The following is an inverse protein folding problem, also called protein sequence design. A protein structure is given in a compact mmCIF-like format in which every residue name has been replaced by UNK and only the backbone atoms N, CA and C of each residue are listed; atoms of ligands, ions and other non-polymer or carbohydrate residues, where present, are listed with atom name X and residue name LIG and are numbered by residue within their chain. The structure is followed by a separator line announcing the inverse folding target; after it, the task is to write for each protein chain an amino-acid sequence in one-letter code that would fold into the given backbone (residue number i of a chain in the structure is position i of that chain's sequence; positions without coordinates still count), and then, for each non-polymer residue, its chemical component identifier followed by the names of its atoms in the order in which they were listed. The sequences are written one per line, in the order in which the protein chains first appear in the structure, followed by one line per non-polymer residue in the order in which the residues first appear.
data_IF_829715775379
#
_entry.id   IF_829715775379
#
_cell.length_a   1.000
_cell.length_b   1.000
_cell.length_c   1.000
_cell.angle_alpha   90.00
_cell.angle_beta   90.00
_cell.angle_gamma   90.00
#
_symmetry.space_group_name_H-M   'P 1'
#
loop_
_entity.id
_entity.type
_entity.pdbx_description
1 polymer ?
#
# COMPACT_ATOMS: atom_id res chain seq x y z
N UNK A 1 2.63 -12.11 38.10
CA UNK A 1 0.97 -11.96 38.66
C UNK A 1 0.68 -11.94 37.38
N UNK A 2 -0.42 -12.63 37.28
CA UNK A 2 -1.39 -12.28 36.02
C UNK A 2 -2.27 -10.86 36.84
N UNK A 3 -2.14 -9.88 36.20
CA UNK A 3 -2.91 -8.62 36.71
C UNK A 3 -2.67 -7.68 35.48
N UNK A 4 -2.64 -6.43 34.90
CA UNK A 4 -3.05 -5.44 34.35
C UNK A 4 -1.82 -5.24 33.87
N UNK A 5 -1.05 -4.86 34.90
CA UNK A 5 0.60 -4.74 34.44
C UNK A 5 1.64 -5.77 34.22
N UNK A 6 0.95 -7.11 34.48
CA UNK A 6 1.53 -8.14 34.23
C UNK A 6 2.09 -8.10 32.68
N UNK A 7 2.97 -8.86 32.15
CA UNK A 7 3.60 -8.91 31.06
C UNK A 7 2.91 -10.15 30.29
N UNK A 8 1.95 -9.74 28.84
CA UNK A 8 1.22 -10.55 28.47
C UNK A 8 2.22 -11.36 27.41
N UNK A 9 2.44 -10.75 26.24
CA UNK A 9 3.90 -11.11 25.18
C UNK A 9 4.64 -10.09 24.72
N UNK A 10 5.52 -11.11 24.04
CA UNK A 10 6.94 -10.43 23.51
C UNK A 10 7.06 -10.73 22.21
N UNK A 11 6.88 -9.89 21.21
CA UNK A 11 6.98 -9.74 20.25
C UNK A 11 7.70 -8.77 19.41
N UNK A 12 8.31 -9.99 18.50
CA UNK A 12 9.78 -9.25 17.60
C UNK A 12 9.49 -8.33 16.55
N UNK A 13 10.17 -6.67 16.53
CA UNK A 13 9.94 -5.96 15.26
C UNK A 13 11.57 -5.87 14.74
N UNK A 14 11.55 -6.01 13.65
CA UNK A 14 12.56 -6.04 12.67
C UNK A 14 13.03 -4.89 12.75
N UNK A 15 12.67 -3.86 13.59
CA UNK A 15 13.43 -2.72 13.81
C UNK A 15 14.23 -1.62 12.63
N UNK A 16 14.54 -0.64 12.78
CA UNK A 16 15.19 -0.29 11.75
C UNK A 16 16.68 -0.22 11.77
N UNK A 17 17.26 -1.17 12.60
CA UNK A 17 18.55 -1.59 12.98
C UNK A 17 18.77 -2.58 12.62
N UNK A 18 17.88 -3.50 11.79
CA UNK A 18 17.77 -4.67 11.58
C UNK A 18 18.08 -6.29 12.40
N UNK A 19 18.83 -5.98 13.94
CA UNK A 19 18.38 -6.78 14.83
C UNK A 19 17.07 -6.73 15.20
N UNK A 20 16.07 -7.93 15.71
CA UNK A 20 15.16 -7.52 16.11
C UNK A 20 15.12 -7.38 18.08
N UNK A 21 13.92 -6.59 17.64
CA UNK A 21 13.92 -5.64 19.52
C UNK A 21 12.43 -6.18 19.80
N UNK A 22 12.46 -6.88 20.86
CA UNK A 22 11.51 -7.60 21.63
C UNK A 22 10.58 -6.30 22.21
N UNK A 23 9.31 -6.27 21.38
CA UNK A 23 8.25 -5.31 22.21
C UNK A 23 7.45 -6.20 23.45
N UNK A 24 7.67 -5.59 24.63
CA UNK A 24 7.04 -6.23 25.67
C UNK A 24 5.74 -5.20 25.86
N UNK A 25 4.70 -6.32 25.74
CA UNK A 25 3.43 -5.68 25.79
C UNK A 25 2.77 -6.23 27.32
N UNK A 26 2.35 -5.66 28.04
CA UNK A 26 1.35 -5.99 29.21
C UNK A 26 0.43 -6.43 28.75
N UNK A 27 -0.84 -7.05 29.48
CA UNK A 27 -2.27 -6.98 29.20
C UNK A 27 -3.33 -6.06 29.39
N UNK A 28 -2.56 -4.93 29.63
CA UNK A 28 -3.21 -3.06 30.03
C UNK A 28 -3.26 -2.67 28.46
N UNK A 29 -1.81 -3.07 27.83
CA UNK A 29 -1.54 -2.31 26.65
C UNK A 29 -2.70 -2.80 25.38
N UNK A 30 -2.52 -3.91 25.48
CA UNK A 30 -3.33 -5.10 24.68
C UNK A 30 -4.65 -4.76 24.90
N UNK A 31 -5.30 -4.90 26.37
CA UNK A 31 -6.56 -4.66 26.04
C UNK A 31 -7.26 -3.53 25.89
N UNK A 32 -6.21 -2.32 26.27
CA UNK A 32 -6.37 -0.88 25.76
C UNK A 32 -6.52 -0.96 24.23
N UNK A 33 -5.48 -0.98 23.48
CA UNK A 33 -5.42 -1.47 21.94
C UNK A 33 -7.14 -1.67 21.24
N UNK A 34 -8.15 -2.92 21.82
CA UNK A 34 -8.59 -3.40 21.60
C UNK A 34 -9.80 -2.39 22.05
N UNK A 35 -9.86 -2.27 22.93
CA UNK A 35 -10.90 -1.26 23.77
C UNK A 35 -10.94 0.06 22.60
N UNK A 36 -9.31 0.41 23.02
CA UNK A 36 -9.43 2.02 21.35
C UNK A 36 -9.98 1.74 20.43
N UNK A 37 -10.13 0.35 19.97
CA UNK A 37 -10.59 0.00 18.01
C UNK A 37 -11.93 -0.33 18.54
N UNK A 38 -12.25 -0.85 19.35
CA UNK A 38 -14.35 -1.10 19.72
C UNK A 38 -14.82 0.26 19.38
N UNK A 39 -14.38 0.94 20.49
CA UNK A 39 -15.09 2.01 20.94
C UNK A 39 -15.25 3.12 19.22
N UNK A 40 -13.87 2.99 18.67
CA UNK A 40 -13.95 3.44 17.23
C UNK A 40 -15.01 2.56 15.92
N UNK A 41 -15.60 1.88 16.37
CA UNK A 41 -15.74 0.98 15.35
C UNK A 41 -15.22 0.36 14.74
N UNK A 42 -14.44 -0.28 15.15
CA UNK A 42 -13.13 -0.99 14.49
C UNK A 42 -13.81 -2.22 14.28
N UNK A 43 -14.67 -2.99 14.82
CA UNK A 43 -15.30 -4.59 15.27
C UNK A 43 -16.19 -4.23 16.14
N UNK A 44 -17.23 -5.25 16.35
CA UNK A 44 -17.79 -5.67 17.61
C UNK A 44 -18.03 -6.69 18.03
N UNK A 45 -18.81 -7.14 18.95
CA UNK A 45 -18.78 -8.55 19.64
C UNK A 45 -19.36 -9.67 18.69
N UNK A 46 -18.79 -11.09 19.50
CA UNK A 46 -19.28 -11.98 18.36
C UNK A 46 -18.57 -12.20 16.57
N UNK A 47 -18.07 -11.20 16.33
CA UNK A 47 -17.17 -11.31 15.36
C UNK A 47 -16.37 -12.61 14.33
N UNK A 48 -16.07 -13.16 13.65
CA UNK A 48 -15.91 -14.53 13.16
C UNK A 48 -14.67 -13.64 12.47
N UNK A 49 -13.33 -14.59 12.59
CA UNK A 49 -12.47 -13.98 11.59
C UNK A 49 -11.76 -15.20 11.28
N UNK A 50 -10.23 -15.34 10.08
CA UNK A 50 -9.83 -15.75 9.98
C UNK A 50 -8.25 -15.68 10.20
N UNK A 51 -7.58 -16.26 11.11
CA UNK A 51 -6.41 -16.29 11.51
C UNK A 51 -5.48 -16.94 10.55
N UNK A 52 -5.49 -16.14 9.47
CA UNK A 52 -4.55 -16.82 8.49
C UNK A 52 -3.14 -16.27 8.50
N UNK A 53 -3.01 -14.82 9.38
CA UNK A 53 -1.45 -14.09 9.58
C UNK A 53 -0.90 -14.49 10.62
N UNK A 54 0.34 -14.80 10.49
CA UNK A 54 1.20 -15.20 11.93
C UNK A 54 0.98 -14.63 13.11
N UNK A 55 0.42 -15.44 14.14
CA UNK A 55 0.53 -15.22 15.58
C UNK A 55 1.73 -14.53 16.26
N UNK A 56 2.93 -14.47 15.64
CA UNK A 56 3.88 -13.74 15.85
C UNK A 56 3.64 -12.33 15.46
N UNK A 57 3.13 -11.97 14.84
CA UNK A 57 2.36 -10.75 14.02
C UNK A 57 1.93 -9.63 15.28
N UNK A 58 2.12 -8.81 15.50
CA UNK A 58 1.49 -8.08 16.37
C UNK A 58 -0.30 -7.77 15.82
N UNK A 59 -0.17 -7.49 14.68
CA UNK A 59 -2.10 -7.51 14.16
C UNK A 59 -2.68 -8.95 14.40
N UNK A 60 -2.27 -10.04 13.91
CA UNK A 60 -2.72 -11.18 14.29
C UNK A 60 -3.17 -11.60 15.49
N UNK A 61 -1.77 -11.22 16.91
CA UNK A 61 -2.20 -11.15 17.90
C UNK A 61 -3.07 -10.60 18.70
N UNK A 62 -3.45 -9.15 18.31
CA UNK A 62 -3.93 -8.21 18.92
C UNK A 62 -5.45 -8.43 18.58
N UNK A 63 -5.72 -9.35 17.10
CA UNK A 63 -7.22 -9.74 16.54
C UNK A 63 -7.53 -11.34 17.46
N UNK A 64 -6.98 -11.89 17.53
CA UNK A 64 -6.96 -13.00 17.54
C UNK A 64 -7.29 -13.59 19.26
N UNK A 65 -5.68 -13.09 20.09
CA UNK A 65 -5.80 -12.89 21.02
C UNK A 65 -6.49 -12.06 21.93
N UNK A 66 -5.77 -10.97 21.26
CA UNK A 66 -6.60 -9.83 22.47
C UNK A 66 -8.17 -9.16 22.19
N UNK A 67 -8.41 -9.33 20.73
CA UNK A 67 -10.08 -9.14 20.51
C UNK A 67 -10.85 -10.14 20.79
N UNK A 68 -10.16 -11.54 20.07
CA UNK A 68 -10.96 -13.00 20.22
C UNK A 68 -11.57 -13.01 21.95
N UNK A 69 -10.70 -13.00 22.90
CA UNK A 69 -10.78 -13.23 24.46
C UNK A 69 -11.93 -12.12 24.91
N UNK A 70 -11.28 -11.24 25.08
CA UNK A 70 -12.43 -9.59 25.25
C UNK A 70 -13.73 -9.74 24.79
N UNK A 71 -13.95 -10.32 23.47
CA UNK A 71 -15.31 -9.69 23.27
C UNK A 71 -16.27 -10.48 22.09
N UNK A 72 -15.48 -12.08 22.45
CA UNK A 72 -15.96 -13.30 22.28
C UNK A 72 -15.93 -14.05 20.69
N UNK A 73 -14.89 -13.27 19.50
CA UNK A 73 -14.56 -13.90 18.42
C UNK A 73 -14.57 -15.64 18.53
N UNK A 74 -15.34 -15.69 17.33
CA UNK A 74 -14.91 -17.16 16.74
C UNK A 74 -14.00 -17.01 15.93
N UNK A 75 -12.59 -17.76 15.88
CA UNK A 75 -11.48 -17.36 15.50
C UNK A 75 -11.39 -18.57 14.85
N UNK A 76 -11.38 -18.60 13.26
CA UNK A 76 -10.99 -19.57 12.22
C UNK A 76 -9.51 -19.76 11.73
N UNK A 77 -9.15 -20.64 11.73
CA UNK A 77 -7.30 -21.26 11.55
C UNK A 77 -7.99 -22.01 10.03
N UNK A 78 -6.98 -21.44 9.02
CA UNK A 78 -6.96 -22.55 7.73
C UNK A 78 -6.24 -23.67 8.36
N UNK A 79 -6.63 -24.63 7.40
CA UNK A 79 -6.00 -26.33 7.44
C UNK A 79 -4.14 -26.09 6.97
N UNK A 80 -3.79 -25.00 6.15
CA UNK A 80 -2.73 -24.55 5.47
C UNK A 80 -2.39 -23.23 4.44
N UNK A 81 -1.45 -22.90 4.03
CA UNK A 81 -1.56 -21.47 3.84
C UNK A 81 -2.34 -21.46 2.20
N UNK A 82 -1.97 -22.31 1.70
CA UNK A 82 -2.17 -22.97 0.59
C UNK A 82 -3.94 -23.03 0.70
N UNK A 83 -4.48 -23.12 1.64
CA UNK A 83 -6.27 -23.50 1.74
C UNK A 83 -6.80 -21.83 1.74
N UNK A 84 -6.02 -20.98 2.61
CA UNK A 84 -6.71 -19.71 2.90
C UNK A 84 -7.83 -19.40 2.00
N UNK A 85 -7.70 -19.11 0.80
CA UNK A 85 -8.76 -18.70 -0.04
C UNK A 85 -9.62 -19.34 0.09
N UNK A 86 -9.96 -20.57 0.10
CA UNK A 86 -10.66 -21.91 0.13
C UNK A 86 -11.65 -21.99 1.54
N UNK A 87 -10.87 -21.32 2.68
CA UNK A 87 -11.36 -21.58 4.01
C UNK A 87 -11.88 -20.23 4.10
N UNK A 88 -11.56 -18.97 3.69
CA UNK A 88 -12.59 -17.74 3.70
C UNK A 88 -13.30 -17.70 3.26
N UNK A 89 -13.49 -18.50 2.08
CA UNK A 89 -14.86 -18.59 0.88
C UNK A 89 -16.03 -19.48 2.06
N UNK A 90 -15.23 -20.47 2.51
CA UNK A 90 -16.38 -21.01 3.60
C UNK A 90 -17.14 -20.89 4.83
N UNK A 91 -16.08 -20.02 5.43
CA UNK A 91 -15.87 -19.65 6.64
C UNK A 91 -17.01 -17.97 6.24
N UNK A 92 -16.49 -17.69 5.51
CA UNK A 92 -17.17 -16.37 5.50
C UNK A 92 -17.08 -15.04 6.21
N UNK A 93 -16.04 -14.94 6.71
CA UNK A 93 -15.89 -14.45 7.86
C UNK A 93 -16.34 -12.62 7.95
N UNK A 94 -17.19 -11.97 8.99
CA UNK A 94 -17.19 -11.26 9.28
C UNK A 94 -16.45 -10.02 9.77
N UNK A 95 -15.60 -10.47 9.83
CA UNK A 95 -13.77 -8.86 10.13
C UNK A 95 -12.87 -9.64 9.15
N UNK A 96 -12.47 -9.13 8.35
CA UNK A 96 -11.15 -9.51 7.78
C UNK A 96 -10.31 -8.24 7.45
N UNK A 97 -8.57 -8.93 7.88
CA UNK A 97 -7.59 -8.12 8.12
C UNK A 97 -7.13 -8.55 7.17
N UNK A 98 -6.20 -7.64 5.63
CA UNK A 98 -5.60 -8.18 4.91
C UNK A 98 -3.97 -7.04 4.09
N UNK A 99 -3.49 -7.45 4.11
CA UNK A 99 -1.97 -6.62 3.47
C UNK A 99 -2.63 -6.28 1.89
N UNK A 100 -2.64 -5.12 1.80
CA UNK A 100 -2.56 -4.58 -0.29
C UNK A 100 -2.50 -6.01 -0.78
N UNK A 101 -1.25 -6.80 -1.07
CA UNK A 101 -0.85 -7.37 -1.94
C UNK A 101 -2.27 -8.74 -1.53
N UNK A 102 -2.54 -9.18 -0.91
CA UNK A 102 -3.63 -9.77 -0.78
C UNK A 102 -5.43 -9.35 -1.62
N UNK A 103 -5.45 -8.24 -0.95
CA UNK A 103 -6.59 -7.84 -2.04
C UNK A 103 -6.36 -7.39 -3.27
N UNK A 104 -4.98 -7.14 -3.88
CA UNK A 104 -4.89 -7.00 -5.15
C UNK A 104 -4.36 -8.86 -5.94
N UNK A 105 -3.88 -9.64 -5.31
CA UNK A 105 -4.21 -11.02 -5.61
C UNK A 105 -5.49 -11.82 -5.71
N UNK A 106 -6.27 -11.41 -5.12
CA UNK A 106 -7.92 -11.74 -5.29
C UNK A 106 -8.31 -11.08 -6.09
N UNK A 107 -7.93 -9.56 -6.37
CA UNK A 107 -8.86 -8.95 -7.82
C UNK A 107 -8.07 -9.44 -8.95
N UNK A 108 -7.20 -9.54 -8.87
CA UNK A 108 -5.95 -10.64 -10.16
C UNK A 108 -6.78 -11.69 -10.72
N UNK A 109 -7.06 -12.31 -9.51
CA UNK A 109 -8.00 -13.94 -9.91
C UNK A 109 -9.50 -13.36 -10.39
N UNK A 110 -10.16 -12.70 -10.05
CA UNK A 110 -11.29 -12.05 -10.76
C UNK A 110 -11.38 -11.64 -12.15
N UNK A 111 -10.29 -10.44 -12.13
CA UNK A 111 -9.32 -10.54 -13.68
C UNK A 111 -9.70 -11.43 -14.46
N UNK A 112 -8.65 -12.52 -14.25
CA UNK A 112 -8.42 -13.33 -14.94
C UNK A 112 -9.12 -14.22 -15.17
N UNK A 113 -10.15 -14.61 -14.11
CA UNK A 113 -11.49 -15.51 -14.81
C UNK A 113 -12.78 -14.77 -15.71
N UNK A 114 -12.51 -13.39 -15.39
CA UNK A 114 -13.35 -12.85 -16.44
C UNK A 114 -13.40 -12.55 -17.63
N UNK A 115 -12.20 -12.66 -17.69
CA UNK A 115 -11.50 -12.13 -18.89
C UNK A 115 -11.61 -13.70 -19.90
N UNK A 116 -11.46 -14.82 -19.10
CA UNK A 116 -11.68 -16.18 -19.50
C UNK A 116 -13.49 -16.66 -20.04
N UNK A 117 -14.23 -15.70 -19.42
CA UNK A 117 -15.91 -15.67 -19.25
C UNK A 117 -16.23 -15.62 -20.85
N UNK A 118 -17.50 -15.84 -21.00
CA UNK A 118 -18.50 -15.34 -22.17
C UNK A 118 -18.42 -14.53 -22.25
N UNK A 119 -19.01 -14.06 -23.69
CA UNK A 119 -18.79 -12.67 -23.91
C UNK A 119 -19.79 -11.95 -23.14
N UNK A 120 -21.47 -12.79 -22.50
CA UNK A 120 -22.78 -12.35 -21.99
C UNK A 120 -21.59 -12.08 -20.76
N UNK A 121 -21.47 -13.12 -19.90
CA UNK A 121 -21.09 -12.85 -18.85
C UNK A 121 -20.00 -11.40 -18.70
N UNK A 122 -19.01 -11.52 -19.38
CA UNK A 122 -18.04 -9.99 -19.49
C UNK A 122 -18.71 -8.84 -19.44
N UNK A 123 -19.62 -8.64 -20.40
CA UNK A 123 -20.75 -7.82 -20.61
C UNK A 123 -21.54 -7.23 -20.02
N UNK A 124 -22.00 -7.95 -19.03
CA UNK A 124 -22.71 -7.98 -17.92
C UNK A 124 -21.75 -7.36 -16.75
N UNK A 125 -20.98 -8.18 -16.73
CA UNK A 125 -19.66 -7.62 -15.52
C UNK A 125 -18.97 -6.03 -15.84
N UNK A 126 -18.94 -6.03 -16.69
CA UNK A 126 -18.70 -4.49 -17.49
C UNK A 126 -19.69 -3.24 -17.33
N UNK A 127 -21.13 -3.69 -17.82
CA UNK A 127 -21.51 -2.92 -17.49
C UNK A 127 -22.03 -2.72 -15.88
N UNK A 128 -21.99 -3.42 -15.17
CA UNK A 128 -22.45 -3.13 -13.78
C UNK A 128 -20.67 -3.10 -13.02
N UNK A 129 -20.21 -3.38 -12.89
CA UNK A 129 -18.32 -3.32 -12.64
C UNK A 129 -18.43 -1.86 -12.80
N UNK A 130 -18.28 -1.46 -14.15
CA UNK A 130 -17.95 0.28 -14.47
C UNK A 130 -18.89 1.19 -14.04
N UNK A 131 -20.24 0.42 -13.57
CA UNK A 131 -21.74 1.84 -13.12
C UNK A 131 -21.13 1.76 -11.62
N UNK A 132 -20.71 1.02 -10.82
CA UNK A 132 -20.36 0.86 -9.25
C UNK A 132 -18.92 1.38 -8.95
N UNK A 133 -18.22 1.57 -10.10
CA UNK A 133 -16.69 2.35 -10.06
C UNK A 133 -16.74 3.32 -9.74
N UNK A 134 -17.64 4.02 -10.97
CA UNK A 134 -17.90 5.56 -11.28
C UNK A 134 -18.95 5.80 -9.76
N UNK A 135 -19.88 5.45 -9.59
CA UNK A 135 -20.71 5.80 -8.23
C UNK A 135 -19.77 5.78 -7.00
N UNK A 136 -18.80 4.60 -6.91
CA UNK A 136 -17.80 5.04 -5.89
C UNK A 136 -16.75 6.10 -5.98
N UNK A 137 -16.32 6.61 -6.91
CA UNK A 137 -15.10 7.27 -7.55
C UNK A 137 -15.83 8.60 -7.14
N UNK A 138 -17.41 8.68 -7.97
CA UNK A 138 -18.02 10.12 -7.52
C UNK A 138 -18.27 10.43 -5.87
N UNK A 139 -18.42 9.03 -5.12
CA UNK A 139 -18.52 9.16 -3.50
C UNK A 139 -17.65 9.56 -3.08
N UNK A 140 -16.39 9.26 -3.31
CA UNK A 140 -15.10 9.52 -2.74
C UNK A 140 -14.73 11.24 -2.99
N UNK A 141 -15.31 11.82 -4.45
CA UNK A 141 -15.26 12.84 -4.61
C UNK A 141 -16.03 14.21 -3.77
N UNK A 142 -17.03 13.32 -2.82
CA UNK A 142 -17.98 14.01 -2.05
C UNK A 142 -19.41 14.11 -2.69
N UNK A 143 -19.40 13.37 -4.12
CA UNK A 143 -20.74 13.79 -4.73
C UNK A 143 -21.95 12.65 -4.21
N UNK A 144 -23.01 12.80 -5.05
CA UNK A 144 -23.98 11.27 -4.70
C UNK A 144 -24.15 10.46 -6.45
N UNK A 145 -24.47 9.13 -5.66
CA UNK A 145 -24.74 8.41 -7.51
C UNK A 145 -25.35 8.77 -8.38
N UNK A 146 -25.78 8.78 -9.19
CA UNK A 146 -26.56 9.42 -10.20
C UNK A 146 -27.80 8.31 -9.83
N UNK A 147 -29.27 9.00 -11.06
CA UNK A 147 -30.60 7.97 -10.77
C UNK A 147 -29.97 6.55 -11.56
N UNK A 148 -29.60 6.39 -12.41
CA UNK A 148 -29.50 5.40 -13.23
C UNK A 148 -28.36 4.49 -12.03
N UNK A 149 -27.36 4.62 -11.41
CA UNK A 149 -25.99 4.17 -11.07
C UNK A 149 -27.18 3.23 -9.46
N UNK A 150 -28.21 4.30 -9.10
CA UNK A 150 -28.92 3.89 -7.88
C UNK A 150 -29.90 2.72 -8.22
N UNK A 151 -30.50 2.98 -9.71
CA UNK A 151 -31.13 2.12 -10.09
C UNK A 151 -30.65 0.50 -10.59
N UNK A 152 -29.18 0.76 -11.37
CA UNK A 152 -28.25 -0.39 -11.51
C UNK A 152 -27.87 -1.21 -9.92
N UNK A 153 -27.98 -0.46 -8.88
CA UNK A 153 -27.40 -1.06 -7.82
C UNK A 153 -27.67 -2.37 -7.27
N UNK A 154 -29.35 -2.56 -7.29
CA UNK A 154 -29.97 -3.84 -6.87
C UNK A 154 -29.40 -4.89 -8.11
N UNK A 155 -30.01 -4.57 -9.31
CA UNK A 155 -29.39 -5.65 -10.31
C UNK A 155 -28.07 -6.19 -10.10
N UNK A 156 -26.91 -5.15 -10.17
CA UNK A 156 -25.69 -5.23 -10.36
C UNK A 156 -24.95 -6.37 -9.07
N UNK A 157 -25.72 -5.80 -7.81
CA UNK A 157 -25.80 -6.79 -6.60
C UNK A 157 -26.13 -7.93 -6.69
N UNK A 158 -27.59 -8.18 -7.22
CA UNK A 158 -28.32 -9.45 -7.68
C UNK A 158 -27.05 -10.58 -8.66
N UNK A 159 -26.75 -9.86 -9.86
CA UNK A 159 -26.36 -10.69 -10.91
C UNK A 159 -24.87 -10.53 -10.61
N UNK A 160 -23.89 -9.84 -10.25
CA UNK A 160 -22.65 -9.55 -10.29
C UNK A 160 -21.48 -9.28 -8.81
N UNK A 161 -22.00 -8.26 -7.87
CA UNK A 161 -21.10 -8.00 -6.40
C UNK A 161 -21.92 -8.83 -5.89
N UNK A 162 -22.79 -9.36 -5.75
CA UNK A 162 -23.05 -10.38 -4.47
C UNK A 162 -22.49 -11.45 -4.82
N UNK A 163 -22.83 -12.41 -6.18
CA UNK A 163 -21.82 -13.79 -6.52
C UNK A 163 -20.13 -13.64 -6.38
N UNK A 164 -20.16 -12.29 -6.77
CA UNK A 164 -18.24 -12.42 -6.83
C UNK A 164 -18.49 -12.34 -5.05
N UNK A 165 -18.81 -11.29 -4.56
CA UNK A 165 -18.26 -11.67 -3.15
C UNK A 165 -18.71 -12.83 -2.29
N UNK A 166 -19.48 -13.79 -3.06
CA UNK A 166 -20.04 -14.69 -2.29
C UNK A 166 -18.68 -15.97 -2.68
N UNK A 167 -18.65 -15.51 -3.72
CA UNK A 167 -17.16 -16.77 -4.40
C UNK A 167 -15.67 -16.27 -3.65
N UNK A 168 -15.39 -15.15 -3.00
CA UNK A 168 -14.65 -14.44 -2.44
C UNK A 168 -14.61 -14.94 -0.81
N UNK A 169 -15.65 -15.00 -0.48
CA UNK A 169 -15.90 -15.78 1.06
C UNK A 169 -16.29 -13.86 1.69
N UNK A 170 -16.86 -12.79 0.85
CA UNK A 170 -16.53 -11.81 1.58
C UNK A 170 -18.33 -11.39 1.56
N UNK A 171 -19.06 -11.93 1.57
CA UNK A 171 -20.95 -11.46 1.40
C UNK A 171 -21.38 -11.33 3.07
N UNK A 172 -20.80 -12.14 3.83
CA UNK A 172 -21.04 -12.03 5.50
C UNK A 172 -20.07 -10.32 5.85
N UNK A 173 -18.69 -10.15 5.35
CA UNK A 173 -17.99 -9.28 5.88
C UNK A 173 -18.44 -7.53 6.11
N UNK A 174 -18.52 -7.47 7.49
CA UNK A 174 -18.80 -5.85 7.99
C UNK A 174 -18.10 -5.27 8.15
N UNK A 175 -17.04 -5.78 8.28
CA UNK A 175 -14.98 -4.94 9.06
C UNK A 175 -13.81 -5.18 7.60
N UNK A 176 -13.81 -4.32 7.01
CA UNK A 176 -12.79 -4.82 6.32
C UNK A 176 -11.68 -3.99 5.86
N UNK A 177 -10.41 -4.57 6.58
CA UNK A 177 -8.96 -3.44 6.55
C UNK A 177 -7.88 -4.05 5.49
N UNK A 178 -7.38 -2.76 4.81
CA UNK A 178 -5.98 -2.93 4.76
C UNK A 178 -4.96 -2.02 5.89
N UNK A 179 -4.02 -2.73 5.88
CA UNK A 179 -2.82 -2.21 6.87
C UNK A 179 -1.45 -2.88 6.57
N UNK A 180 -0.52 -1.63 7.10
CA UNK A 180 0.86 -2.73 6.97
C UNK A 180 1.71 -1.70 6.03
N UNK A 181 0.85 -1.20 4.93
CA UNK A 181 1.29 -0.70 3.94
C UNK A 181 0.74 -0.09 2.96
N UNK A 182 0.20 0.93 1.78
CA UNK A 182 -0.30 1.63 1.63
C UNK A 182 -0.65 0.72 0.32
N UNK A 183 -2.27 0.62 0.10
CA UNK A 183 -3.13 0.22 -1.34
C UNK A 183 -3.24 1.12 -2.47
N UNK A 184 -2.94 0.19 -3.30
CA UNK A 184 -3.14 1.11 -4.83
C UNK A 184 -4.82 1.54 -4.89
N UNK A 185 -5.29 2.54 -5.57
CA UNK A 185 -6.08 2.93 -5.59
C UNK A 185 -7.34 2.46 -5.97
N UNK A 186 -6.74 1.85 -7.22
CA UNK A 186 -8.07 1.17 -8.32
C UNK A 186 -8.63 -0.05 -7.58
N UNK A 187 -7.35 -0.50 -6.82
CA UNK A 187 -7.91 -2.00 -5.86
C UNK A 187 -8.79 -1.82 -4.58
N UNK A 188 -8.39 -0.60 -4.06
CA UNK A 188 -9.38 -0.19 -2.96
C UNK A 188 -11.29 0.31 -3.52
N UNK A 189 -10.65 0.96 -4.54
CA UNK A 189 -11.78 1.92 -5.33
C UNK A 189 -12.92 0.32 -5.75
N UNK A 190 -12.16 -0.65 -6.21
CA UNK A 190 -12.72 -1.64 -7.09
C UNK A 190 -13.32 -2.54 -5.80
N UNK A 191 -13.40 -2.83 -4.76
CA UNK A 191 -13.25 -3.50 -3.40
C UNK A 191 -14.78 -3.06 -2.97
N UNK A 192 -14.42 -1.92 -2.64
CA UNK A 192 -16.03 -0.64 -2.54
C UNK A 192 -17.02 -0.51 -3.03
N UNK A 193 -16.52 -0.47 -4.67
CA UNK A 193 -17.84 -0.78 -5.42
C UNK A 193 -18.45 -1.61 -5.38
N UNK A 194 -17.62 -3.13 -5.48
CA UNK A 194 -18.58 -4.13 -5.45
C UNK A 194 -19.21 -4.32 -3.94
N UNK A 195 -18.96 -3.30 -2.97
CA UNK A 195 -20.33 -3.15 -1.47
C UNK A 195 -19.40 -3.79 -0.23
N UNK A 196 -17.79 -3.76 -0.55
CA UNK A 196 -16.58 -4.28 0.61
C UNK A 196 -16.70 -3.30 1.33
N UNK A 197 -16.49 -2.74 2.73
CA UNK A 197 -16.66 -1.40 3.51
C UNK A 197 -15.10 -1.51 3.74
N UNK A 198 -14.32 -1.59 2.41
CA UNK A 198 -12.65 -1.46 2.66
C UNK A 198 -12.49 -0.67 3.37
N UNK A 199 -11.16 -0.39 4.83
CA UNK A 199 -11.15 0.64 5.57
C UNK A 199 -9.59 0.71 5.71
N UNK A 200 -8.87 2.07 5.79
CA UNK A 200 -7.23 2.22 5.80
C UNK A 200 -7.27 1.61 7.96
N UNK A 201 -6.38 1.00 8.09
CA UNK A 201 -6.19 1.01 9.44
C UNK A 201 -4.09 1.04 9.55
N UNK A 202 -4.37 2.13 10.36
CA UNK A 202 -2.41 2.47 11.31
C UNK A 202 -2.36 1.86 11.99
N UNK A 203 -1.11 1.51 12.31
CA UNK A 203 -0.86 0.59 13.63
C UNK A 203 0.64 0.12 13.91
N UNK A 204 1.08 0.08 14.95
CA UNK A 204 2.51 -0.73 14.75
C UNK A 204 2.55 -2.13 16.59
N UNK A 205 3.50 -2.33 16.38
CA UNK A 205 3.69 -2.97 17.44
C UNK A 205 4.00 -2.62 18.86
N UNK A 206 4.44 -1.66 18.67
CA UNK A 206 4.78 -0.74 20.09
C UNK A 206 3.33 -0.36 20.53
N UNK A 207 1.95 0.11 20.04
CA UNK A 207 1.22 0.63 20.34
C UNK A 207 0.19 -0.32 20.29
N UNK A 208 0.42 -2.10 20.50
CA UNK A 208 -0.66 -2.99 20.00
C UNK A 208 -1.53 -2.98 18.87
N UNK A 209 -0.82 -2.52 17.85
CA UNK A 209 -1.57 -2.82 16.37
C UNK A 209 -2.53 -1.45 16.06
N UNK A 210 -3.20 -1.05 16.92
CA UNK A 210 -4.61 0.13 16.94
C UNK A 210 -4.39 1.57 17.17
N UNK A 211 -3.99 2.47 16.38
CA UNK A 211 -3.59 3.86 16.62
C UNK A 211 -4.87 4.59 15.67
N UNK A 212 -4.87 4.89 14.38
CA UNK A 212 -6.38 5.14 13.29
C UNK A 212 -6.71 4.81 12.80
N UNK A 213 -7.82 4.50 12.28
CA UNK A 213 -8.70 3.78 11.21
C UNK A 213 -9.58 5.08 10.89
N UNK A 214 -10.00 4.37 9.46
CA UNK A 214 -11.00 5.29 8.61
C UNK A 214 -11.95 5.25 9.20
N UNK A 215 -13.36 6.01 9.23
CA UNK A 215 -14.93 5.63 9.97
C UNK A 215 -15.38 5.12 8.81
N UNK A 216 -16.29 4.67 8.74
CA UNK A 216 -17.44 3.72 7.39
C UNK A 216 -17.82 5.26 6.80
N UNK A 217 -18.34 6.01 7.13
CA UNK A 217 -18.43 7.43 6.55
C UNK A 217 -17.96 8.06 5.61
N UNK A 218 -16.52 8.39 6.17
CA UNK A 218 -15.59 9.24 5.88
C UNK A 218 -14.22 8.28 5.22
N UNK A 219 -14.11 8.01 4.20
CA UNK A 219 -13.25 7.30 3.71
C UNK A 219 -12.09 8.36 2.63
N UNK A 220 -11.15 8.45 2.57
CA UNK A 220 -10.21 9.03 1.84
C UNK A 220 -9.33 7.76 1.30
N UNK A 221 -8.93 8.16 0.09
CA UNK A 221 -7.37 7.01 -0.33
C UNK A 221 -6.25 7.56 0.19
N UNK A 222 -5.96 8.88 0.57
CA UNK A 222 -4.47 9.21 1.10
C UNK A 222 -4.20 9.47 2.97
N UNK A 223 -4.99 9.37 3.31
CA UNK A 223 -5.34 9.30 4.54
C UNK A 223 -5.47 8.03 5.92
N UNK A 224 -5.28 7.74 6.41
CA UNK A 224 -5.87 6.19 7.43
C UNK A 224 -6.82 6.59 8.50
N UNK A 225 -7.48 7.68 8.32
CA UNK A 225 -8.33 8.15 8.96
C UNK A 225 -8.24 8.98 10.34
N UNK A 226 -9.02 8.79 11.19
CA UNK A 226 -9.17 9.79 12.47
C UNK A 226 -8.43 8.74 13.67
N UNK A 227 -7.27 9.38 14.33
CA UNK A 227 -6.56 8.28 15.99
C UNK A 227 -8.35 7.94 17.00
N UNK A 228 -7.84 6.83 17.13
CA UNK A 228 -9.08 5.89 17.96
C UNK A 228 -9.11 6.85 18.96
N UNK A 229 -10.50 6.58 19.33
CA UNK A 229 -10.70 6.89 20.94
C UNK A 229 -9.94 6.65 22.16
N UNK A 230 -9.13 7.41 22.85
CA UNK A 230 -8.24 6.85 23.78
C UNK A 230 -6.53 6.89 23.09
N UNK A 231 -6.46 7.34 21.87
CA UNK A 231 -5.23 7.76 21.21
C UNK A 231 -5.34 9.10 20.91
N UNK A 232 -4.04 9.74 21.76
CA UNK A 232 -3.35 10.98 21.36
C UNK A 232 -2.39 10.89 20.29
N UNK A 233 -2.40 11.98 19.49
CA UNK A 233 -1.54 12.20 18.28
C UNK A 233 -1.11 13.73 18.13
N UNK A 234 0.23 13.35 17.95
CA UNK A 234 0.57 14.90 17.85
C UNK A 234 1.89 14.64 17.07
N UNK A 235 2.27 15.53 15.60
CA UNK A 235 2.86 15.75 15.13
C UNK A 235 4.44 16.61 15.45
N UNK A 236 5.38 16.06 15.38
CA UNK A 236 6.98 16.63 16.20
C UNK A 236 7.37 17.72 15.14
N UNK A 237 8.04 18.79 15.36
CA UNK A 237 9.00 19.89 14.45
C UNK A 237 9.81 18.94 13.15
N UNK A 238 10.21 17.62 13.50
CA UNK A 238 10.81 16.98 12.96
C UNK A 238 9.57 16.23 11.67
N UNK A 239 8.27 16.54 11.86
CA UNK A 239 7.54 15.74 11.73
C UNK A 239 7.20 14.04 11.70
N UNK A 240 7.67 13.89 12.94
CA UNK A 240 7.40 12.54 13.17
C UNK A 240 6.35 12.42 13.80
N UNK A 241 5.33 10.99 13.52
CA UNK A 241 4.41 10.75 14.47
C UNK A 241 4.37 10.35 15.85
N UNK A 242 3.97 11.29 16.69
CA UNK A 242 3.73 10.63 17.95
C UNK A 242 3.19 10.62 19.26
N UNK A 243 2.98 9.50 19.59
CA UNK A 243 1.34 8.69 20.12
C UNK A 243 1.72 8.60 21.61
N UNK A 244 0.83 9.07 22.22
CA UNK A 244 0.22 8.97 23.66
C UNK A 244 -1.02 7.67 23.84
N UNK A 245 -1.09 6.68 24.30
CA UNK A 245 -1.91 5.90 24.83
C UNK A 245 -1.66 4.85 25.74
N UNK A 246 -2.83 4.07 26.58
CA UNK A 246 -2.63 3.34 27.48
C UNK A 246 -1.77 2.21 26.59
N UNK A 247 -2.43 1.74 25.10
CA UNK A 247 -2.23 0.56 24.30
C UNK A 247 -0.44 0.51 23.42
N UNK A 248 0.13 1.67 24.27
CA UNK A 248 1.34 2.00 24.11
C UNK A 248 2.61 0.89 25.11
N UNK A 249 3.72 0.28 24.28
CA UNK A 249 4.13 -0.74 24.88
C UNK A 249 5.00 -0.28 26.25
N UNK A 250 5.45 -1.16 27.00
CA UNK A 250 6.33 -0.76 28.45
C UNK A 250 7.94 -0.54 28.00
N UNK A 251 7.97 -0.81 26.55
CA UNK A 251 9.43 -0.68 25.92
C UNK A 251 9.89 -1.81 25.74
N UNK A 252 11.29 -2.08 24.90
CA UNK A 252 11.71 -2.63 24.56
C UNK A 252 12.63 -3.96 25.78
N UNK A 253 12.54 -5.25 25.81
CA UNK A 253 12.92 -6.13 26.72
C UNK A 253 14.38 -6.14 26.52
N UNK A 254 15.25 -6.18 27.62
CA UNK A 254 16.50 -5.91 27.70
C UNK A 254 17.27 -4.68 27.41
N UNK A 255 16.80 -3.77 26.72
CA UNK A 255 17.21 -2.57 25.87
C UNK A 255 16.70 -1.44 26.18
N UNK A 256 17.29 -0.97 27.90
CA UNK A 256 16.69 0.15 28.07
C UNK A 256 16.72 1.52 27.66
N UNK A 257 18.39 1.67 26.80
CA UNK A 257 18.41 2.74 26.05
C UNK A 257 17.13 3.02 25.06
N UNK A 258 17.52 1.99 24.13
CA UNK A 258 16.28 1.76 23.38
C UNK A 258 14.65 2.25 23.84
N UNK A 259 14.66 1.68 24.60
CA UNK A 259 13.73 2.29 25.29
C UNK A 259 12.85 2.99 25.03
N UNK A 260 13.82 4.13 25.85
CA UNK A 260 14.07 5.40 26.25
C UNK A 260 14.17 6.80 25.21
N UNK A 261 14.88 6.09 24.10
CA UNK A 261 14.79 6.73 23.18
C UNK A 261 13.54 6.69 22.24
N UNK A 262 12.85 5.61 22.92
CA UNK A 262 10.97 5.51 21.96
C UNK A 262 10.06 5.78 23.17
N UNK A 263 10.58 6.08 24.29
CA UNK A 263 9.61 6.77 25.31
C UNK A 263 9.30 7.86 25.68
N UNK A 264 9.46 9.25 25.36
CA UNK A 264 9.86 10.47 25.93
C UNK A 264 8.85 11.02 26.36
N UNK A 265 8.86 11.57 27.37
CA UNK A 265 7.59 12.76 28.03
C UNK A 265 6.15 12.04 27.77
N UNK A 266 6.19 10.54 28.10
CA UNK A 266 4.85 9.75 27.83
C UNK A 266 4.26 9.88 26.73
N UNK A 267 5.55 9.86 25.40
CA UNK A 267 4.65 9.97 23.70
C UNK A 267 5.99 8.72 23.55
N UNK A 268 5.35 7.70 22.35
CA UNK A 268 6.17 7.23 21.22
C UNK A 268 6.52 8.00 20.51
N UNK A 269 7.85 7.98 19.94
CA UNK A 269 8.49 7.61 18.65
C UNK A 269 8.11 6.65 17.82
N UNK A 270 7.59 7.33 16.72
CA UNK A 270 7.04 5.95 16.02
C UNK A 270 8.01 5.56 15.38
N UNK A 271 9.14 6.57 14.77
CA UNK A 271 9.88 6.46 14.27
C UNK A 271 9.03 6.73 12.15
N UNK A 272 7.77 7.01 12.51
CA UNK A 272 6.38 7.34 11.20
C UNK A 272 6.83 8.24 10.96
N UNK A 273 7.00 9.25 9.90
CA UNK A 273 6.21 10.47 9.22
C UNK A 273 4.89 10.84 8.51
N UNK A 274 4.43 11.79 8.73
CA UNK A 274 2.93 12.26 8.48
C UNK A 274 2.92 13.12 9.24
N UNK A 275 1.40 13.69 8.86
CA UNK A 275 1.26 14.93 9.42
C UNK A 275 -0.76 14.81 9.35
N UNK A 276 -1.09 15.96 9.72
CA UNK A 276 -2.55 15.68 9.97
C UNK A 276 -3.17 17.04 9.09
N UNK A 277 -4.42 16.18 8.48
CA UNK A 277 -5.50 17.38 8.06
C UNK A 277 -6.10 18.26 8.63
N UNK A 278 -6.56 19.37 8.40
CA UNK A 278 -7.01 20.42 8.81
C UNK A 278 -9.02 20.01 10.17
N UNK A 279 -9.19 18.89 9.70
CA UNK A 279 -10.46 18.30 10.33
C UNK A 279 -9.88 16.67 10.81
N UNK A 280 -8.88 16.70 10.90
CA UNK A 280 -8.23 15.85 12.08
C UNK A 280 -7.62 14.88 11.51
N UNK A 281 -7.44 14.12 10.07
CA UNK A 281 -7.26 12.88 9.34
C UNK A 281 -6.00 12.71 9.03
N UNK A 282 -5.31 11.99 9.71
CA UNK A 282 -4.21 11.36 9.67
C UNK A 282 -3.50 10.79 8.10
N UNK A 283 -2.39 11.28 7.69
CA UNK A 283 -1.42 10.69 6.34
C UNK A 283 -0.06 10.20 7.33
N UNK A 284 -0.15 9.11 6.72
CA UNK A 284 0.93 8.30 7.13
C UNK A 284 2.09 8.77 5.88
N UNK A 285 3.16 9.08 5.76
CA UNK A 285 4.15 8.98 4.63
C UNK A 285 4.80 8.26 4.97
N UNK A 286 5.40 7.39 5.73
CA UNK A 286 6.48 6.25 5.81
C UNK A 286 7.30 6.41 6.78
N UNK A 287 8.53 6.24 6.98
CA UNK A 287 9.70 6.22 7.32
C UNK A 287 10.11 7.51 8.02
N UNK A 288 10.56 8.38 9.09
CA UNK A 288 10.76 9.22 9.04
C UNK A 288 12.51 9.37 8.86
N UNK A 289 13.49 7.82 9.07
CA UNK A 289 14.60 7.36 8.69
C UNK A 289 14.74 7.52 6.84
N UNK A 290 13.59 7.59 6.17
CA UNK A 290 13.45 7.28 4.94
C UNK A 290 13.45 9.15 3.95
N UNK A 291 13.10 9.94 5.05
CA UNK A 291 13.13 11.34 4.72
C UNK A 291 13.87 12.08 4.04
N UNK A 292 14.13 12.55 2.84
CA UNK A 292 14.98 13.36 2.26
C UNK A 292 14.37 14.89 2.23
N UNK A 293 14.87 15.69 1.63
CA UNK A 293 14.55 16.92 1.38
C UNK A 293 15.25 17.52 -0.23
N UNK A 294 14.17 18.56 -1.16
CA UNK A 294 15.03 18.92 -1.99
C UNK A 294 15.47 20.15 -1.76
N UNK A 295 16.10 20.92 -2.65
CA UNK A 295 17.06 22.03 -3.07
C UNK A 295 16.83 23.16 -2.09
N UNK A 296 15.08 23.25 -2.10
CA UNK A 296 14.40 24.26 -1.86
C UNK A 296 13.81 23.70 -0.11
N UNK A 297 14.39 22.97 0.19
CA UNK A 297 13.82 22.32 1.66
C UNK A 297 12.47 21.58 2.10
N UNK A 298 11.64 21.44 0.64
CA UNK A 298 10.78 20.68 1.06
C UNK A 298 10.70 19.01 1.46
N UNK A 299 10.02 18.65 2.31
CA UNK A 299 10.54 17.47 2.72
C UNK A 299 9.43 16.39 1.99
N UNK A 300 10.41 15.34 1.39
CA UNK A 300 9.33 14.42 1.20
C UNK A 300 9.87 12.79 1.06
N UNK A 301 9.27 11.85 0.87
CA UNK A 301 9.25 10.24 1.08
C UNK A 301 9.56 10.04 0.17
N UNK A 302 11.09 8.96 -0.62
CA UNK A 302 11.01 8.91 -2.25
C UNK A 302 9.85 7.36 -2.61
N UNK A 303 10.45 6.59 -1.59
CA UNK A 303 9.11 5.23 -1.39
C UNK A 303 7.12 5.71 -1.36
N UNK A 304 7.20 6.66 -0.59
CA UNK A 304 5.60 6.71 -0.87
C UNK A 304 5.05 7.52 -1.70
N UNK A 305 6.11 7.83 -2.78
CA UNK A 305 5.67 8.40 -4.42
C UNK A 305 6.00 6.98 -5.25
N UNK A 306 6.73 6.51 -4.74
CA UNK A 306 7.32 4.65 -5.78
C UNK A 306 5.94 3.97 -5.52
N UNK A 307 5.58 3.82 -4.41
CA UNK A 307 4.59 2.94 -4.04
C UNK A 307 3.12 3.79 -4.77
N UNK A 308 3.15 4.50 -4.61
CA UNK A 308 1.98 5.07 -5.46
C UNK A 308 1.84 5.15 -7.11
N UNK A 309 3.00 4.93 -7.70
CA UNK A 309 3.59 5.34 -9.24
C UNK A 309 3.03 3.48 -9.27
N UNK A 310 3.49 2.84 -8.53
CA UNK A 310 3.47 1.05 -8.66
C UNK A 310 2.05 0.40 -8.49
N UNK A 311 0.92 1.54 -7.90
CA UNK A 311 -0.61 1.26 -8.11
C UNK A 311 -1.10 1.02 -9.14
N UNK A 312 -0.33 2.05 -10.30
CA UNK A 312 -0.74 1.38 -12.04
C UNK A 312 -0.07 0.12 -12.22
N UNK A 313 -0.67 -0.97 -12.50
CA UNK A 313 -0.82 -2.27 -12.81
C UNK A 313 0.63 -1.97 -14.07
N UNK A 314 0.41 -1.02 -14.61
CA UNK A 314 1.75 -1.06 -15.65
C UNK A 314 3.18 -0.62 -15.13
N UNK A 315 2.99 -0.12 -14.10
CA UNK A 315 4.28 0.16 -13.77
C UNK A 315 4.66 -1.00 -12.40
N UNK A 316 6.11 -1.92 -12.62
CA UNK A 316 6.81 -2.12 -12.11
C UNK A 316 7.37 -2.16 -10.88
N UNK A 317 8.23 -1.25 -11.11
CA UNK A 317 8.97 -0.52 -9.99
C UNK A 317 9.30 0.97 -10.33
N UNK A 318 9.46 1.85 -9.52
CA UNK A 318 9.65 2.96 -9.82
C UNK A 318 11.09 3.59 -9.04
N UNK A 319 11.94 4.99 -9.31
CA UNK A 319 13.07 5.02 -8.21
C UNK A 319 12.63 6.81 -8.49
N UNK A 320 12.14 7.37 -7.27
CA UNK A 320 12.02 8.90 -7.13
C UNK A 320 13.34 9.27 -6.98
N UNK A 321 13.53 10.49 -7.77
CA UNK A 321 14.79 11.42 -7.79
C UNK A 321 14.53 12.97 -7.13
N UNK A 322 15.22 13.63 -6.51
CA UNK A 322 14.89 14.93 -6.29
C UNK A 322 15.46 15.77 -5.00
N UNK A 323 15.99 14.42 -4.44
CA UNK A 323 17.22 14.70 -3.30
C UNK A 323 18.22 16.25 -3.73
N UNK A 324 18.14 17.07 -3.31
CA UNK A 324 18.77 18.03 -3.07
C UNK A 324 18.96 18.69 -4.59
N UNK A 325 17.99 18.57 -5.11
CA UNK A 325 17.65 19.13 -6.39
C UNK A 325 16.21 20.13 -6.12
N UNK A 326 15.94 20.59 -7.54
CA UNK A 326 14.48 21.76 -7.48
C UNK A 326 13.31 21.33 -7.56
N UNK A 327 13.29 20.05 -8.36
CA UNK A 327 12.29 19.66 -8.89
C UNK A 327 12.29 17.74 -8.61
N UNK A 328 10.99 17.24 -8.58
CA UNK A 328 11.28 15.61 -8.40
C UNK A 328 11.23 14.97 -9.56
N UNK A 329 11.75 13.76 -10.31
CA UNK A 329 11.55 13.01 -11.09
C UNK A 329 11.29 11.32 -10.78
N UNK A 330 10.99 11.09 -11.99
CA UNK A 330 11.45 9.01 -11.51
C UNK A 330 11.97 8.79 -12.85
N UNK A 331 12.35 7.86 -12.41
CA UNK A 331 13.18 6.53 -13.35
C UNK A 331 11.74 5.44 -13.13
N UNK A 332 11.15 4.88 -13.89
CA UNK A 332 10.06 4.11 -14.20
C UNK A 332 10.51 2.85 -15.32
N UNK A 333 10.33 1.38 -14.37
CA UNK A 333 9.94 0.38 -14.64
C UNK A 333 8.95 -0.46 -15.13
N UNK A 334 8.91 -0.26 -17.05
CA UNK A 334 7.33 -1.02 -17.27
C UNK A 334 6.86 -2.69 -16.18
N UNK A 335 5.76 -2.96 -16.58
CA UNK A 335 5.68 -4.40 -15.84
C UNK A 335 5.31 -4.91 -17.41
N UNK A 336 6.97 -5.68 -17.85
CA UNK A 336 6.55 -6.36 -19.28
C UNK A 336 5.27 -7.23 -19.39
N UNK A 337 4.75 -7.57 -18.81
CA UNK A 337 3.74 -9.06 -19.24
C UNK A 337 2.58 -8.09 -19.05
N UNK A 338 2.11 -7.51 -18.63
CA UNK A 338 0.85 -6.10 -18.72
C UNK A 338 0.61 -5.33 -19.25
N UNK A 339 2.20 -4.64 -19.65
CA UNK A 339 1.73 -3.76 -20.64
C UNK A 339 1.79 -4.76 -22.06
N UNK A 340 2.54 -5.76 -22.05
CA UNK A 340 3.23 -6.63 -23.68
C UNK A 340 1.57 -6.88 -23.95
N UNK A 341 0.69 -7.49 -22.90
CA UNK A 341 -0.72 -7.77 -23.42
C UNK A 341 -1.48 -6.66 -23.59
N UNK A 342 -1.65 -5.40 -22.89
CA UNK A 342 -1.81 -4.05 -23.36
C UNK A 342 -1.66 -3.55 -24.46
N UNK A 343 -0.65 -4.31 -25.25
CA UNK A 343 0.17 -3.53 -26.52
C UNK A 343 -0.43 -4.32 -27.40
N UNK A 344 -0.69 -6.07 -27.18
CA UNK A 344 -0.96 -6.78 -28.09
C UNK A 344 -2.75 -6.51 -28.51
N UNK A 345 -3.37 -6.22 -27.36
CA UNK A 345 -4.37 -5.89 -27.85
C UNK A 345 -5.27 -5.19 -28.72
N UNK A 346 -4.05 -3.63 -28.62
CA UNK A 346 -3.83 -2.47 -29.58
C UNK A 346 -3.47 -2.35 -31.03
N UNK A 347 -2.62 -3.88 -31.14
CA UNK A 347 -2.09 -4.31 -32.28
C UNK A 347 -0.48 -3.32 -32.34
N UNK A 348 0.06 -3.13 -31.36
CA UNK A 348 1.44 -2.26 -30.79
C UNK A 348 2.43 -3.51 -30.76
N UNK A 349 3.24 -3.44 -32.19
CA UNK A 349 4.53 -4.81 -32.19
C UNK A 349 5.26 -4.08 -32.01
N UNK A 350 6.05 -5.03 -31.05
CA UNK A 350 7.33 -4.77 -30.27
C UNK A 350 8.17 -6.05 -30.40
N UNK A 351 9.58 -5.66 -30.17
CA UNK A 351 10.42 -7.21 -29.89
C UNK A 351 10.96 -7.30 -28.92
N UNK A 352 10.96 -6.52 -28.59
CA UNK A 352 12.41 -6.73 -26.90
C UNK A 352 11.31 -5.62 -26.04
N UNK A 353 11.85 -5.54 -24.62
CA UNK A 353 11.41 -4.75 -23.85
C UNK A 353 11.68 -3.57 -23.61
N UNK A 354 12.95 -3.27 -23.83
CA UNK A 354 13.79 -2.25 -24.31
C UNK A 354 12.97 -0.80 -24.98
N UNK A 355 12.29 -2.01 -26.71
CA UNK A 355 11.73 -1.37 -27.72
C UNK A 355 10.22 -0.83 -27.11
N UNK A 356 9.59 -1.62 -26.57
CA UNK A 356 8.18 -1.23 -25.63
C UNK A 356 8.28 -0.61 -24.77
N UNK A 357 9.76 -0.21 -24.00
CA UNK A 357 9.26 0.96 -22.80
C UNK A 357 9.92 1.75 -23.47
N UNK A 358 9.76 2.32 -24.59
CA UNK A 358 10.15 3.52 -25.36
C UNK A 358 9.15 3.63 -26.34
N UNK A 359 7.95 2.83 -26.73
CA UNK A 359 6.69 3.22 -27.64
C UNK A 359 6.27 4.48 -27.16
N UNK A 360 5.59 4.95 -27.81
CA UNK A 360 5.28 6.33 -27.74
C UNK A 360 3.44 6.59 -26.68
N UNK A 361 2.56 5.29 -27.21
CA UNK A 361 1.94 4.79 -26.53
C UNK A 361 2.18 4.60 -25.40
N UNK A 362 2.98 3.84 -25.18
CA UNK A 362 3.44 3.07 -23.47
C UNK A 362 4.05 4.16 -22.68
N UNK A 363 4.67 5.17 -23.36
CA UNK A 363 5.04 6.52 -22.26
C UNK A 363 3.55 7.01 -22.16
N UNK A 364 3.08 7.45 -22.97
CA UNK A 364 1.89 8.36 -22.41
C UNK A 364 1.12 7.21 -21.67
N UNK A 365 0.90 6.14 -21.37
CA UNK A 365 0.37 4.84 -20.65
C UNK A 365 0.94 5.26 -19.23
N UNK A 366 2.06 5.56 -19.04
CA UNK A 366 2.98 5.93 -17.97
C UNK A 366 2.49 7.36 -17.43
N UNK A 367 2.51 8.47 -18.64
CA UNK A 367 2.38 9.53 -18.30
C UNK A 367 1.28 9.65 -17.64
N UNK A 368 -0.37 8.62 -17.80
CA UNK A 368 -1.20 8.76 -16.89
C UNK A 368 -1.29 8.75 -15.73
N UNK A 369 -0.33 7.61 -15.34
CA UNK A 369 0.26 7.10 -13.72
C UNK A 369 0.56 8.21 -13.10
N UNK A 370 1.78 8.65 -13.87
CA UNK A 370 2.29 9.73 -12.91
C UNK A 370 1.33 11.20 -13.02
N UNK A 371 0.64 11.54 -13.79
CA UNK A 371 -0.66 12.51 -13.77
C UNK A 371 -1.32 11.85 -12.63
N UNK A 372 -1.77 11.29 -12.60
CA UNK A 372 -2.47 10.66 -11.59
C UNK A 372 -1.80 10.70 -10.08
N UNK A 373 -0.73 10.20 -9.93
CA UNK A 373 0.12 10.47 -8.62
C UNK A 373 0.63 12.46 -8.17
N UNK A 374 0.72 12.86 -9.24
CA UNK A 374 1.20 14.33 -9.44
C UNK A 374 -0.66 14.57 -8.56
N UNK A 375 -1.70 14.49 -9.11
CA UNK A 375 -2.89 15.46 -8.32
C UNK A 375 -3.23 15.08 -7.26
N UNK A 376 -2.25 14.36 -6.61
CA UNK A 376 -2.18 14.10 -5.35
C UNK A 376 -0.97 14.49 -4.18
N UNK A 377 -0.05 15.58 -5.20
CA UNK A 377 0.94 15.74 -4.40
C UNK A 377 1.21 17.12 -4.17
N UNK A 378 1.42 17.73 -3.20
CA UNK A 378 1.88 19.66 -2.93
C UNK A 378 2.46 19.83 -4.19
N UNK A 379 2.56 21.02 -5.23
CA UNK A 379 3.06 21.57 -6.00
C UNK A 379 4.48 21.07 -6.08
N UNK A 380 5.22 21.79 -4.86
CA UNK A 380 6.49 21.48 -4.79
C UNK A 380 7.37 19.80 -4.90
N UNK A 381 6.63 19.19 -4.53
CA UNK A 381 6.49 17.89 -4.62
C UNK A 381 5.98 16.77 -5.81
N UNK A 382 5.70 17.40 -7.15
CA UNK A 382 5.10 17.29 -8.31
C UNK A 382 6.39 16.56 -8.86
N UNK A 383 6.36 15.22 -8.84
CA UNK A 383 6.95 14.77 -10.59
C UNK A 383 7.06 16.04 -11.43
N UNK A 384 8.26 15.99 -12.08
CA UNK A 384 8.40 17.01 -13.61
C UNK A 384 8.65 16.45 -14.57
N UNK A 385 9.19 15.35 -14.07
CA UNK A 385 10.14 14.94 -15.31
C UNK A 385 9.68 13.35 -15.21
N UNK A 386 9.53 12.40 -16.03
CA UNK A 386 9.82 10.57 -16.01
C UNK A 386 10.49 9.97 -16.69
N UNK A 387 11.14 8.80 -16.81
CA UNK A 387 11.92 8.54 -18.44
C UNK A 387 11.37 6.96 -17.50
N UNK A 388 10.91 5.97 -18.93
CA UNK A 388 10.63 4.76 -18.65
C UNK A 388 12.22 4.23 -19.12
N UNK A 389 12.77 3.39 -18.39
CA UNK A 389 14.29 2.61 -18.05
C UNK A 389 14.02 1.46 -19.33
N UNK A 390 14.79 1.18 -20.05
CA UNK A 390 15.13 -0.09 -21.15
C UNK A 390 15.47 -0.86 -20.81
N UNK A 391 15.17 -1.40 -19.39
CA UNK A 391 15.30 -2.93 -18.70
C UNK A 391 14.18 -2.61 -16.98
N UNK A 392 14.11 -3.93 -16.44
CA UNK A 392 13.81 -3.62 -15.09
C UNK A 392 15.00 -3.49 -14.34
N UNK A 393 14.16 -3.46 -13.40
CA UNK A 393 15.36 -3.54 -12.01
C UNK A 393 15.89 -4.71 -11.48
N UNK A 394 17.53 -5.08 -11.36
CA UNK A 394 17.33 -6.67 -10.79
C UNK A 394 18.61 -6.18 -9.18
N UNK A 395 18.01 -8.29 -9.51
CA UNK A 395 18.86 -7.82 -7.64
C UNK A 395 20.54 -8.53 -7.80
N UNK A 396 20.83 -9.10 -9.21
CA UNK A 396 21.99 -9.67 -9.47
C UNK A 396 23.03 -8.23 -9.81
N UNK A 397 22.03 -7.42 -10.44
CA UNK A 397 22.90 -5.86 -10.77
C UNK A 397 22.49 -4.88 -9.37
N UNK A 398 22.46 -5.19 -8.46
CA UNK A 398 22.87 -4.69 -7.02
C UNK A 398 21.21 -3.43 -6.79
N UNK A 399 20.39 -3.21 -7.62
CA UNK A 399 19.30 -1.98 -7.90
C UNK A 399 18.15 -2.14 -7.20
N UNK A 400 18.18 -3.67 -6.72
CA UNK A 400 17.03 -4.18 -5.75
C UNK A 400 17.80 -4.93 -4.85
N UNK A 401 17.46 -5.02 -3.88
CA UNK A 401 17.37 -6.54 -2.69
C UNK A 401 16.52 -7.76 -3.58
N UNK A 402 16.82 -8.70 -2.89
CA UNK A 402 16.42 -9.73 -3.29
C UNK A 402 14.74 -9.71 -2.50
N UNK A 403 14.58 -9.51 -1.63
CA UNK A 403 12.96 -8.67 -1.07
C UNK A 403 12.27 -7.54 -1.66
N UNK A 404 13.36 -7.28 -3.27
CA UNK A 404 12.54 -6.20 -4.39
C UNK A 404 12.72 -4.57 -3.44
N UNK A 405 13.69 -4.56 -2.68
CA UNK A 405 13.97 -2.99 -2.10
C UNK A 405 14.39 -2.20 -2.63
N UNK A 406 14.40 -0.96 -3.05
CA UNK A 406 15.08 -0.30 -3.72
C UNK A 406 16.48 0.15 -3.53
N UNK A 407 18.04 -0.03 -4.14
CA UNK A 407 18.99 0.46 -3.56
C UNK A 407 19.31 2.31 -4.16
N UNK A 408 18.74 2.82 -3.67
CA UNK A 408 18.82 4.16 -4.21
C UNK A 408 20.16 4.53 -5.18
N UNK A 409 21.10 4.78 -4.03
CA UNK A 409 22.83 5.45 -4.03
C UNK A 409 22.94 4.44 -5.36
N UNK A 410 22.98 3.36 -5.84
CA UNK A 410 23.35 1.93 -6.49
C UNK A 410 22.41 2.46 -8.13
N UNK A 411 21.13 2.83 -7.80
CA UNK A 411 20.10 3.51 -9.14
C UNK A 411 20.70 4.68 -9.45
N UNK A 412 21.14 5.79 -8.44
CA UNK A 412 21.31 7.51 -8.93
C UNK A 412 23.15 6.95 -9.53
N UNK A 413 24.01 6.23 -9.02
CA UNK A 413 25.48 6.14 -9.71
C UNK A 413 25.46 5.94 -10.61
N UNK A 414 24.24 4.27 -10.94
CA UNK A 414 24.63 3.75 -12.08
C UNK A 414 24.15 4.39 -13.53
N UNK A 415 22.65 4.88 -13.25
CA UNK A 415 21.58 6.01 -13.97
C UNK A 415 22.39 7.19 -14.11
N UNK A 416 23.17 7.80 -13.72
CA UNK A 416 23.56 9.12 -13.15
C UNK A 416 23.66 9.65 -14.86
N UNK A 417 24.09 9.47 -16.06
CA UNK A 417 23.69 9.83 -17.18
C UNK A 417 22.04 10.09 -17.70
N UNK A 418 21.19 9.53 -16.64
CA UNK A 418 19.64 9.57 -17.04
C UNK A 418 19.25 10.69 -16.42
N UNK A 419 19.70 10.75 -15.03
CA UNK A 419 19.86 11.76 -13.98
C UNK A 419 20.25 13.51 -14.18
N UNK A 420 20.97 13.00 -15.25
CA UNK A 420 22.14 14.45 -15.62
C UNK A 420 21.19 15.05 -16.77
N UNK A 421 20.49 14.34 -17.38
CA UNK A 421 20.03 14.68 -18.51
C UNK A 421 18.54 15.60 -18.17
N UNK A 422 17.78 14.87 -17.42
CA UNK A 422 16.85 15.18 -16.93
C UNK A 422 17.06 16.63 -16.12
N UNK A 423 17.99 16.82 -15.41
CA UNK A 423 18.41 17.87 -14.40
C UNK A 423 19.08 18.91 -15.39
N UNK A 424 19.23 18.79 -16.76
CA UNK A 424 19.66 19.53 -18.07
C UNK A 424 18.62 19.97 -18.59
N UNK A 425 17.44 19.58 -18.59
CA UNK A 425 16.67 19.55 -19.65
C UNK A 425 16.83 19.12 -20.76
N UNK A 426 17.29 17.55 -21.10
CA UNK A 426 17.50 17.08 -22.27
C UNK A 426 16.19 16.57 -22.39
N UNK A 427 15.61 16.40 -23.16
CA UNK A 427 13.85 15.57 -24.01
C UNK A 427 14.56 14.26 -24.47
N UNK A 428 15.83 13.54 -24.11
CA UNK A 428 16.35 12.65 -24.51
C UNK A 428 17.66 12.20 -24.11
N UNK A 429 18.04 10.89 -23.39
CA UNK A 429 19.63 10.62 -22.80
C UNK A 429 19.74 8.89 -23.77
N UNK A 430 21.04 8.49 -24.32
CA UNK A 430 21.23 7.60 -25.05
C UNK A 430 22.32 6.43 -23.89
N UNK A 431 21.45 5.55 -23.10
CA UNK A 431 21.78 4.96 -22.73
C UNK A 431 22.78 3.42 -23.27
N UNK A 432 23.95 3.41 -22.79
CA UNK A 432 25.04 2.11 -23.24
C UNK A 432 24.78 1.13 -22.03
N UNK A 433 24.16 -0.02 -22.71
CA UNK A 433 24.34 -1.30 -21.64
C UNK A 433 25.90 -2.15 -22.09
N UNK A 434 25.92 -2.80 -21.39
CA UNK A 434 27.26 -3.98 -22.08
C UNK A 434 26.65 -5.14 -22.34
N UNK A 435 26.57 -5.79 -23.25
CA UNK A 435 25.91 -6.93 -23.04
C UNK A 435 26.59 -8.13 -23.52
N UNK A 436 27.29 -9.19 -22.29
CA UNK A 436 28.11 -10.00 -22.07
C UNK A 436 27.23 -11.18 -23.25
N UNK A 437 27.52 -11.60 -24.47
CA UNK A 437 27.30 -12.73 -25.45
C UNK A 437 27.68 -13.82 -24.63
N UNK A 438 26.78 -15.76 -24.47
CA UNK A 438 27.27 -16.69 -24.27
C UNK A 438 28.65 -16.92 -24.31
N UNK A 439 28.99 -16.53 -25.91
CA UNK A 439 30.66 -16.34 -26.27
C UNK A 439 31.67 -15.76 -25.42
N UNK A 440 30.57 -15.50 -24.72
CA UNK A 440 32.10 -14.63 -23.47
C UNK A 440 32.14 -12.93 -24.24
N UNK A 441 31.96 -12.43 -25.59
CA UNK A 441 32.09 -11.68 -26.10
C UNK A 441 31.33 -10.21 -25.10
N UNK A 442 31.83 -9.63 -25.42
CA UNK A 442 30.97 -8.12 -24.96
C UNK A 442 30.89 -6.81 -25.43
N UNK A 443 29.61 -7.30 -26.08
CA UNK A 443 28.90 -5.98 -27.00
C UNK A 443 28.19 -4.79 -26.72
N UNK A 444 28.37 -3.82 -26.73
CA UNK A 444 27.75 -2.46 -26.26
C UNK A 444 26.42 -2.48 -26.93
N UNK A 445 25.23 -2.26 -26.86
CA UNK A 445 23.97 -1.36 -27.22
C UNK A 445 23.29 -0.37 -26.86
N UNK A 446 23.39 0.56 -27.34
CA UNK A 446 22.80 1.73 -27.43
C UNK A 446 21.30 2.06 -27.49
N UNK A 447 20.38 2.51 -26.29
CA UNK A 447 19.34 2.60 -25.97
C UNK A 447 18.97 3.82 -25.80
N UNK A 448 18.42 4.86 -26.60
CA UNK A 448 17.84 6.23 -26.74
C UNK A 448 16.51 6.18 -25.58
N UNK A 449 16.42 6.77 -24.35
CA UNK A 449 15.54 6.90 -23.95
C UNK A 449 15.33 8.22 -23.75
N UNK A 450 13.14 8.38 -23.77
CA UNK A 450 13.03 9.71 -23.76
C UNK A 450 12.62 10.11 -22.37
N UNK A 451 12.88 11.26 -22.57
CA UNK A 451 12.91 12.03 -21.02
C UNK A 451 11.64 13.04 -21.16
N UNK A 452 10.22 12.28 -20.18
CA UNK A 452 9.28 13.16 -20.69
C UNK A 452 8.86 14.16 -19.36
N UNK A 453 8.15 15.22 -19.78
CA UNK A 453 7.67 16.03 -18.69
C UNK A 453 6.42 15.61 -18.71
N UNK A 454 5.91 15.58 -17.60
CA UNK A 454 4.84 14.86 -16.58
C UNK A 454 3.43 15.70 -17.00
#
# INVERSE_FOLDING_TARGET
TAGPSGRAVFVHSSGTTGKPKGVLLNHRNLLAGVRNAYRGGAFAFDESVLAYLPIAWIGDFAFTMGAGIALRFTINIPERQETVLHDLREIAPTLYLAAPRSWDNMLTTIQVRMEDSTRLKKWIYDLFMNSALAAERRKLEGGQPTLKERLLRPLGELLVCGPIKDQLGLTRLRHAFTGGEAIGEDTFVFYRALGVKLRQLYGQTETSAFNAIQDIGEVRLHTVGNPLPGVDIRISDSGEILIRSESVFSGYYKQEEASREALEDGWLHTGDAGYREADGHLVVLGRLSEVVHTAKGERYIPNYIENRLKFSPYVKDAAVLGRGRDTLAAIICIDKETVGHWAEMRGISYMSYADLSQEPEVIELIAAAVKRVNATLPEGLKLRHFVCLHKEFDADDGEITRTRKLRRSVVEERYAPIVDAIYAGQSAVTMKARITYESGDIGITERLLTVRES
#
